data_IF_066914981069
#
_entry.id   IF_066914981069
#
_cell.length_a   1.000
_cell.length_b   1.000
_cell.length_c   1.000
_cell.angle_alpha   90.00
_cell.angle_beta   90.00
_cell.angle_gamma   90.00
#
_symmetry.space_group_name_H-M   'P 1'
#
loop_
_entity.id
_entity.type
_entity.pdbx_description
1 polymer ?
#
# COMPACT_ATOMS: atom_id res chain seq x y z
N UNK A 1 -18.48 62.97 21.58
CA UNK A 1 -18.14 61.51 22.39
C UNK A 1 -19.46 60.41 22.30
N UNK A 2 -19.66 59.03 22.11
CA UNK A 2 -20.48 58.12 21.82
C UNK A 2 -21.52 58.08 20.67
N UNK A 3 -20.95 57.67 19.51
CA UNK A 3 -21.71 57.23 18.18
C UNK A 3 -21.40 55.33 18.67
N UNK A 4 -22.23 54.52 18.74
CA UNK A 4 -21.88 52.95 18.25
C UNK A 4 -23.32 52.47 18.99
N UNK A 5 -24.29 52.98 17.96
CA UNK A 5 -24.75 51.20 17.06
C UNK A 5 -24.67 50.38 17.60
N UNK A 6 -25.99 49.91 17.92
CA UNK A 6 -26.63 48.77 18.34
C UNK A 6 -27.25 48.12 16.74
N UNK A 7 -26.40 47.39 16.39
CA UNK A 7 -26.92 46.58 14.90
C UNK A 7 -26.52 45.27 14.65
N UNK A 8 -26.97 44.27 15.66
CA UNK A 8 -26.62 42.64 15.70
C UNK A 8 -27.37 42.37 14.46
N UNK A 9 -25.89 42.29 13.78
CA UNK A 9 -25.78 41.43 12.51
C UNK A 9 -25.53 39.50 12.79
N UNK A 10 -26.25 39.31 12.10
CA UNK A 10 -27.04 37.76 12.36
C UNK A 10 -25.70 36.72 12.06
N UNK A 11 -25.37 36.00 12.94
CA UNK A 11 -24.08 34.90 12.51
C UNK A 11 -24.97 34.03 11.66
N UNK A 12 -24.92 34.04 10.72
CA UNK A 12 -25.45 32.86 9.74
C UNK A 12 -24.17 31.82 9.85
N UNK A 13 -24.37 30.74 10.37
CA UNK A 13 -24.02 29.86 10.58
C UNK A 13 -23.75 29.27 9.19
N UNK A 14 -22.89 28.93 8.93
CA UNK A 14 -22.89 28.33 7.11
C UNK A 14 -21.97 27.40 7.96
N UNK A 15 -22.66 26.30 8.35
CA UNK A 15 -22.07 24.85 8.40
C UNK A 15 -22.08 24.66 7.09
N UNK A 16 -20.87 24.85 7.08
CA UNK A 16 -20.48 24.01 5.36
C UNK A 16 -19.75 22.66 5.87
N UNK A 17 -21.01 21.75 5.44
CA UNK A 17 -20.52 20.49 5.27
C UNK A 17 -19.79 20.43 4.41
N UNK A 18 -18.03 20.16 4.57
CA UNK A 18 -17.09 19.65 3.63
C UNK A 18 -17.52 18.21 3.43
N UNK A 19 -17.86 18.68 2.18
CA UNK A 19 -17.99 17.31 1.07
C UNK A 19 -16.36 17.30 1.19
N UNK A 20 -16.36 15.91 1.93
CA UNK A 20 -14.66 15.51 1.14
C UNK A 20 -14.40 15.10 0.05
N UNK A 21 -14.48 15.93 -0.80
CA UNK A 21 -13.54 15.82 -2.16
C UNK A 21 -12.32 14.80 -1.98
N UNK A 22 -12.95 13.58 -2.58
CA UNK A 22 -11.58 12.62 -2.89
C UNK A 22 -10.97 12.62 -3.98
N UNK A 23 -10.18 13.52 -3.15
CA UNK A 23 -8.92 13.86 -4.05
C UNK A 23 -7.91 13.09 -4.42
N UNK A 24 -8.63 11.71 -5.15
CA UNK A 24 -7.33 10.89 -5.67
C UNK A 24 -6.97 11.64 -6.67
N UNK A 25 -6.30 11.48 -6.85
CA UNK A 25 -4.90 11.74 -7.95
C UNK A 25 -4.11 10.57 -8.70
N UNK A 26 -4.08 10.70 -9.67
CA UNK A 26 -3.41 9.27 -10.41
C UNK A 26 -1.69 9.68 -10.17
N UNK A 27 -1.30 8.94 -9.87
CA UNK A 27 0.27 8.99 -10.06
C UNK A 27 0.93 7.89 -10.36
N UNK A 28 2.35 8.40 -10.58
CA UNK A 28 3.11 7.07 -11.95
C UNK A 28 4.64 6.74 -10.56
N UNK A 29 4.58 5.43 -10.72
CA UNK A 29 6.24 5.08 -9.97
C UNK A 29 7.29 5.28 -11.19
N UNK A 30 8.34 5.40 -11.33
CA UNK A 30 9.19 5.46 -11.81
C UNK A 30 10.84 4.57 -11.91
N UNK A 31 11.47 3.95 -12.57
CA UNK A 31 12.34 3.08 -12.17
C UNK A 31 12.69 2.02 -12.06
N UNK A 32 13.41 1.32 -11.70
CA UNK A 32 13.96 0.46 -11.12
C UNK A 32 14.67 0.01 -10.02
N UNK A 33 13.80 -0.66 -9.07
CA UNK A 33 13.60 -1.71 -7.66
C UNK A 33 13.74 -3.01 -7.46
N UNK A 34 14.72 -3.55 -6.62
CA UNK A 34 14.94 -4.49 -5.66
C UNK A 34 14.39 -5.01 -4.81
N UNK A 35 14.11 -6.36 -4.86
CA UNK A 35 13.63 -6.70 -2.74
C UNK A 35 14.79 -7.29 -2.36
N UNK A 36 14.57 -6.40 -0.90
CA UNK A 36 15.78 -6.24 -0.34
C UNK A 36 15.06 -7.44 1.07
N UNK A 37 14.04 -8.08 0.96
CA UNK A 37 13.05 -8.79 2.05
C UNK A 37 12.17 -8.74 2.41
N UNK A 38 11.14 -9.57 3.10
CA UNK A 38 9.85 -9.45 3.34
C UNK A 38 9.61 -9.70 4.53
N UNK A 39 8.40 -9.05 5.20
CA UNK A 39 8.46 -9.59 6.76
C UNK A 39 6.82 -10.44 6.40
N UNK A 40 5.75 -11.11 7.35
CA UNK A 40 4.72 -11.37 7.32
C UNK A 40 4.03 -11.17 8.48
N UNK A 41 3.58 -10.43 9.10
CA UNK A 41 2.66 -10.55 10.16
C UNK A 41 1.57 -10.72 10.35
N UNK A 42 1.42 -12.51 11.81
CA UNK A 42 0.38 -12.70 11.33
C UNK A 42 -0.78 -12.71 13.08
N UNK A 43 -1.77 -12.37 12.34
CA UNK A 43 -2.98 -11.94 13.64
C UNK A 43 -3.81 -12.74 13.92
N UNK A 44 -4.84 -12.87 14.84
CA UNK A 44 -5.55 -13.68 15.62
C UNK A 44 -6.82 -12.87 15.00
N UNK A 45 -7.90 -13.56 15.73
CA UNK A 45 -9.33 -12.78 15.63
C UNK A 45 -9.87 -11.41 16.71
N UNK A 46 -9.08 -11.35 17.24
CA UNK A 46 -8.96 -10.25 17.99
C UNK A 46 -7.97 -9.62 18.05
N UNK A 47 -7.38 -9.21 16.74
CA UNK A 47 -6.25 -8.10 16.21
C UNK A 47 -4.77 -8.04 16.95
N UNK A 48 -4.46 -9.41 17.81
CA UNK A 48 -3.11 -9.59 18.07
C UNK A 48 -2.26 -10.02 17.26
N UNK A 49 -1.22 -9.94 17.67
CA UNK A 49 -0.04 -10.54 16.92
C UNK A 49 0.43 -11.91 17.48
N UNK A 50 0.41 -12.95 16.44
CA UNK A 50 0.53 -13.89 16.97
C UNK A 50 1.85 -14.77 16.46
N UNK A 51 2.41 -14.18 15.61
CA UNK A 51 3.21 -14.77 14.65
C UNK A 51 4.37 -13.70 13.75
N UNK A 52 5.51 -13.87 13.73
CA UNK A 52 6.28 -12.79 12.68
C UNK A 52 7.23 -13.24 11.84
N UNK A 53 6.87 -13.71 10.34
CA UNK A 53 7.82 -14.18 9.95
C UNK A 53 8.94 -12.98 9.28
N UNK A 54 10.25 -13.29 9.06
CA UNK A 54 11.39 -12.28 9.09
C UNK A 54 11.85 -12.86 7.60
N UNK A 55 11.80 -12.85 5.74
CA UNK A 55 12.85 -13.52 5.40
C UNK A 55 13.54 -12.85 4.03
N UNK A 56 14.59 -13.44 3.52
CA UNK A 56 15.34 -12.97 2.28
C UNK A 56 14.21 -13.19 1.14
N UNK A 57 13.89 -12.49 0.74
CA UNK A 57 13.12 -12.47 0.01
C UNK A 57 13.80 -12.90 -1.73
N UNK A 58 13.12 -13.84 -2.35
CA UNK A 58 14.23 -14.04 -3.49
C UNK A 58 14.17 -12.96 -4.43
N UNK A 59 15.74 -12.56 -4.70
CA UNK A 59 15.85 -11.17 -5.15
C UNK A 59 14.96 -10.72 -6.57
N UNK A 60 14.41 -9.79 -6.64
CA UNK A 60 13.46 -9.32 -7.86
C UNK A 60 13.30 -8.38 -8.24
N UNK A 61 13.50 -7.60 -9.20
CA UNK A 61 13.35 -6.46 -9.72
C UNK A 61 12.11 -6.10 -10.69
N UNK A 62 11.60 -4.63 -10.19
CA UNK A 62 10.76 -4.00 -10.22
C UNK A 62 10.54 -3.28 -11.23
N UNK A 63 10.53 -3.12 -12.18
CA UNK A 63 10.59 -1.54 -13.35
C UNK A 63 9.12 -0.87 -13.33
N UNK A 64 9.13 0.14 -13.09
CA UNK A 64 7.65 0.54 -13.06
C UNK A 64 8.33 1.79 -14.67
N UNK A 65 7.68 1.63 -15.75
CA UNK A 65 7.56 2.69 -16.67
C UNK A 65 6.45 3.33 -16.98
N UNK A 66 6.35 4.42 -16.76
CA UNK A 66 4.92 5.04 -17.02
C UNK A 66 3.96 4.34 -16.19
N UNK A 67 2.70 3.69 -16.96
CA UNK A 67 1.23 2.45 -16.44
C UNK A 67 2.04 1.04 -16.02
N UNK A 68 3.12 0.58 -16.56
CA UNK A 68 3.49 -0.34 -16.60
C UNK A 68 4.73 -0.97 -15.54
N UNK A 69 4.26 -2.24 -15.13
CA UNK A 69 5.29 -2.84 -14.36
C UNK A 69 6.16 -3.92 -14.88
N UNK A 70 7.16 -4.03 -14.35
CA UNK A 70 7.67 -5.18 -15.42
C UNK A 70 8.49 -6.15 -13.93
N UNK A 71 7.94 -6.95 -13.73
CA UNK A 71 8.77 -7.96 -12.59
C UNK A 71 9.52 -9.40 -13.07
N UNK A 72 10.70 -9.20 -12.62
CA UNK A 72 12.52 -10.76 -13.11
C UNK A 72 12.61 -10.55 -11.75
N UNK A 73 12.78 -12.19 -11.40
CA UNK A 73 13.59 -12.94 -10.54
C UNK A 73 15.27 -13.19 -10.74
N UNK A 74 16.06 -13.27 -9.96
CA UNK A 74 17.62 -13.79 -10.11
C UNK A 74 17.14 -15.49 -10.95
N UNK A 75 16.54 -15.72 -10.18
CA UNK A 75 16.45 -17.76 -10.58
C UNK A 75 15.48 -17.71 -11.32
N UNK A 76 14.55 -16.49 -12.68
CA UNK A 76 13.62 -17.31 -12.75
C UNK A 76 13.78 -16.14 -14.11
N UNK A 77 14.52 -16.73 -15.56
CA UNK A 77 14.39 -15.44 -16.81
C UNK A 77 13.05 -14.91 -17.15
N UNK A 78 11.93 -15.90 -16.86
CA UNK A 78 10.84 -15.05 -16.95
C UNK A 78 10.11 -13.81 -16.13
N UNK A 79 9.99 -12.92 -17.41
CA UNK A 79 9.71 -11.68 -17.27
C UNK A 79 7.46 -11.62 -16.87
N UNK A 80 7.41 -11.14 -15.79
CA UNK A 80 6.07 -10.79 -16.07
C UNK A 80 5.63 -9.23 -16.11
N UNK A 81 4.82 -8.95 -16.87
CA UNK A 81 4.29 -7.83 -17.24
C UNK A 81 2.61 -7.35 -16.47
N UNK A 82 2.62 -6.34 -16.21
CA UNK A 82 1.31 -5.51 -16.29
C UNK A 82 1.00 -4.20 -15.79
N UNK A 83 -0.44 -4.17 -16.48
CA UNK A 83 -0.71 -2.51 -16.15
C UNK A 83 -0.73 -2.20 -14.43
N UNK A 84 -0.54 -0.93 -14.48
CA UNK A 84 -1.10 -1.14 -12.53
C UNK A 84 -1.50 0.67 -12.64
N UNK A 85 -2.29 0.45 -11.90
CA UNK A 85 -2.94 2.58 -11.25
C UNK A 85 -2.09 2.37 -9.98
N UNK A 86 -1.55 3.39 -9.64
CA UNK A 86 -1.02 4.16 -8.38
C UNK A 86 -2.35 5.59 -8.17
N UNK A 87 -2.84 5.11 -6.99
CA UNK A 87 -3.97 5.90 -6.35
C UNK A 87 -3.75 6.70 -4.99
N UNK A 88 -3.84 7.89 -5.20
CA UNK A 88 -3.17 8.75 -3.93
C UNK A 88 -4.26 9.12 -3.11
N UNK A 89 -4.73 8.96 -2.02
CA UNK A 89 -5.82 9.98 -0.97
C UNK A 89 -5.10 10.30 -0.11
N UNK A 90 -5.95 11.46 0.95
CA UNK A 90 -5.15 11.51 1.74
C UNK A 90 -3.92 11.41 2.67
N UNK A 91 -4.20 10.06 3.17
CA UNK A 91 -4.23 9.47 4.06
C UNK A 91 -3.23 7.89 3.73
N UNK A 92 -3.46 7.45 2.07
CA UNK A 92 -2.96 6.28 1.48
C UNK A 92 -2.67 6.42 -0.36
N UNK A 93 -1.55 5.30 0.08
CA UNK A 93 -1.16 5.60 -1.65
C UNK A 93 -1.22 3.91 -1.69
N UNK A 94 -2.51 3.77 -3.02
CA UNK A 94 -2.81 1.87 -2.89
C UNK A 94 -2.42 1.87 -4.73
N UNK A 95 -1.33 0.64 -4.64
CA UNK A 95 -0.68 0.64 -6.07
C UNK A 95 -1.76 -0.90 -6.66
N UNK A 96 -2.39 -0.76 -7.24
CA UNK A 96 -3.24 -2.11 -7.62
C UNK A 96 -2.68 -2.45 -9.58
N UNK A 97 -2.57 -3.90 -9.38
CA UNK A 97 -2.26 -4.30 -10.82
C UNK A 97 -3.36 -4.76 -11.83
N UNK A 98 -3.45 -4.69 -12.72
CA UNK A 98 -4.72 -4.93 -13.42
C UNK A 98 -4.53 -6.85 -13.63
N UNK A 99 -3.46 -6.97 -14.33
CA UNK A 99 -3.08 -8.23 -14.39
C UNK A 99 -2.91 -9.42 -13.05
N UNK A 100 -4.86 -9.80 -12.69
CA UNK A 100 -4.05 -10.87 -11.21
C UNK A 100 -3.37 -12.11 -11.96
N UNK A 101 -2.99 -12.60 -12.78
CA UNK A 101 -1.66 -13.30 -12.28
C UNK A 101 -0.48 -12.64 -12.68
N UNK A 102 -0.12 -11.75 -12.16
CA UNK A 102 0.98 -10.68 -12.53
C UNK A 102 1.72 -11.55 -10.64
N UNK A 103 1.17 -11.43 -9.36
CA UNK A 103 1.33 -11.38 -8.53
C UNK A 103 0.89 -12.10 -7.52
N UNK A 104 0.76 -12.84 -6.60
CA UNK A 104 -0.30 -13.07 -5.71
C UNK A 104 -1.14 -12.41 -4.81
N UNK A 105 -0.77 -11.15 -4.77
CA UNK A 105 -1.42 -9.98 -3.99
C UNK A 105 -1.57 -9.17 -5.28
N UNK A 106 -2.33 -8.59 -6.14
CA UNK A 106 -2.69 -7.31 -7.03
C UNK A 106 -2.50 -6.23 -6.47
N UNK A 107 -3.14 -5.57 -5.40
CA UNK A 107 -3.16 -4.88 -4.53
C UNK A 107 -2.25 -4.78 -2.98
N UNK A 108 -2.11 -3.29 -3.19
CA UNK A 108 -0.69 -3.06 -2.27
C UNK A 108 -0.91 -1.60 -1.71
N UNK A 109 -0.75 -1.01 -0.27
CA UNK A 109 -0.55 -0.02 -0.39
C UNK A 109 1.05 0.81 -0.25
N UNK A 110 1.78 1.79 -0.38
CA UNK A 110 3.19 1.97 -0.28
C UNK A 110 3.10 3.01 0.66
N UNK A 111 3.14 2.29 2.06
CA UNK A 111 3.87 2.77 3.17
C UNK A 111 4.34 3.96 3.34
N UNK A 112 5.65 3.47 2.86
CA UNK A 112 6.53 5.03 3.09
C UNK A 112 7.34 4.75 1.90
N UNK A 113 7.90 5.73 0.98
CA UNK A 113 8.92 5.44 -0.12
C UNK A 113 9.70 7.24 0.03
N UNK A 114 10.75 6.48 -0.31
CA UNK A 114 11.74 7.87 -0.42
C UNK A 114 12.35 7.55 -2.00
N UNK A 115 13.54 8.28 -2.33
CA UNK A 115 14.36 7.82 -3.36
C UNK A 115 15.42 6.76 -3.58
N UNK A 116 15.47 6.15 -2.37
CA UNK A 116 16.03 4.79 -2.22
C UNK A 116 15.48 4.20 -1.59
N UNK A 117 14.07 3.90 -1.04
CA UNK A 117 13.76 3.30 -0.68
C UNK A 117 12.27 3.07 -1.07
N UNK A 118 11.30 2.00 -0.99
CA UNK A 118 9.75 1.50 -1.18
C UNK A 118 9.64 0.79 -0.49
N UNK A 119 8.37 0.83 0.81
CA UNK A 119 7.92 -0.34 1.39
C UNK A 119 6.29 -0.49 1.04
N UNK A 120 6.30 -1.51 0.52
CA UNK A 120 4.75 -1.94 0.03
C UNK A 120 3.89 -2.84 0.72
N UNK A 121 2.97 -2.71 1.38
CA UNK A 121 2.31 -3.56 2.28
C UNK A 121 1.05 -4.50 1.77
N UNK A 122 0.71 -5.36 1.77
CA UNK A 122 -0.94 -5.83 1.64
C UNK A 122 -1.35 -6.73 2.48
N UNK A 123 -3.02 -7.17 3.10
CA UNK A 123 -3.12 -7.38 3.95
C UNK A 123 -3.28 -9.28 2.64
N UNK A 124 -3.48 -10.12 3.48
CA UNK A 124 -3.20 -12.21 3.26
C UNK A 124 -4.26 -12.60 3.87
N UNK A 125 -5.77 -13.20 3.50
CA UNK A 125 -6.52 -14.45 4.49
C UNK A 125 -6.51 -15.23 3.35
N UNK A 126 -5.64 -15.77 2.29
CA UNK A 126 -5.33 -16.75 1.96
C UNK A 126 -4.59 -17.86 3.41
N UNK A 127 -5.40 -18.60 3.42
CA UNK A 127 -5.69 -19.46 4.40
C UNK A 127 -3.93 -20.56 4.48
N UNK A 128 -3.28 -20.59 3.09
CA UNK A 128 -2.51 -21.47 2.69
C UNK A 128 -1.35 -20.33 3.82
N UNK A 129 -1.09 -19.29 3.56
CA UNK A 129 -0.35 -18.06 4.29
C UNK A 129 -0.32 -18.08 5.62
N UNK A 130 -1.41 -18.46 6.25
CA UNK A 130 -2.35 -18.20 7.54
C UNK A 130 -1.60 -18.79 8.59
N UNK A 131 -0.86 -19.93 7.92
CA UNK A 131 -0.58 -21.21 8.78
C UNK A 131 0.59 -20.72 9.75
N UNK A 132 1.10 -21.08 10.88
CA UNK A 132 2.29 -20.55 11.18
C UNK A 132 2.69 -21.56 12.40
N UNK A 133 2.26 -22.70 12.37
CA UNK A 133 2.70 -23.51 13.69
C UNK A 133 1.64 -25.22 13.10
N UNK A 134 2.36 -26.45 14.07
CA UNK A 134 0.95 -27.48 14.34
C UNK A 134 -0.20 -27.14 14.57
N UNK A 135 -0.97 -27.29 13.85
CA UNK A 135 -2.87 -26.96 13.91
C UNK A 135 -3.38 -25.30 14.56
N UNK A 136 -2.01 -24.45 13.92
CA UNK A 136 -2.14 -23.03 14.46
C UNK A 136 -2.37 -21.89 13.19
N UNK A 137 -3.75 -21.50 13.17
CA UNK A 137 -4.23 -20.65 11.49
C UNK A 137 -4.21 -19.85 12.45
N UNK A 138 -3.83 -18.26 11.68
CA UNK A 138 -4.16 -16.94 11.80
C UNK A 138 -5.42 -16.16 11.28
N UNK A 139 -5.89 -15.29 11.80
CA UNK A 139 -7.19 -14.84 10.92
C UNK A 139 -6.87 -14.13 9.97
N UNK A 140 -5.90 -13.53 10.05
CA UNK A 140 -5.35 -12.27 8.59
C UNK A 140 -3.91 -12.21 8.74
N UNK A 141 -3.15 -11.99 7.68
CA UNK A 141 -1.74 -11.56 7.83
C UNK A 141 -1.31 -10.32 7.02
N UNK A 142 -0.27 -9.78 7.56
CA UNK A 142 0.30 -8.30 6.83
C UNK A 142 1.32 -8.71 6.13
N UNK A 143 1.40 -9.00 5.02
CA UNK A 143 2.75 -9.07 3.98
C UNK A 143 3.05 -7.69 3.87
N UNK A 144 4.52 -7.34 4.07
CA UNK A 144 4.82 -5.98 3.79
C UNK A 144 6.75 -6.73 3.15
N UNK A 145 6.85 -5.98 2.01
CA UNK A 145 7.66 -5.78 0.84
C UNK A 145 8.72 -4.70 0.77
N UNK A 146 10.02 -4.85 1.30
CA UNK A 146 11.04 -3.71 1.16
C UNK A 146 11.79 -3.96 -0.42
N UNK A 147 11.69 -2.54 -0.95
CA UNK A 147 12.33 -2.39 -1.90
C UNK A 147 13.20 -1.39 -1.85
N UNK A 148 14.34 -1.72 -2.88
CA UNK A 148 15.59 -0.87 -2.72
C UNK A 148 15.63 -0.50 -4.47
N UNK A 149 16.26 1.21 -4.38
CA UNK A 149 16.50 1.19 -5.93
C UNK A 149 17.56 0.85 -6.12
N UNK A 150 17.58 1.01 -7.90
CA UNK A 150 18.82 0.30 -8.53
C UNK A 150 19.32 1.25 -9.38
#
# INVERSE_FOLDING_TARGET
>A
MKRILLLLYIIINISGCKKDTDNTTNETLNGKWSTGGYDLELYNSSGVKVSHIVADAVKSYWTFDDKQVKVSTDVNTSVKFSDYILRRNADNRILTFSNPNFAAQTTWSIVAQTDQYMRISTEVTDKQWLIYGTNQTAARAVMTIYLTKE
#
